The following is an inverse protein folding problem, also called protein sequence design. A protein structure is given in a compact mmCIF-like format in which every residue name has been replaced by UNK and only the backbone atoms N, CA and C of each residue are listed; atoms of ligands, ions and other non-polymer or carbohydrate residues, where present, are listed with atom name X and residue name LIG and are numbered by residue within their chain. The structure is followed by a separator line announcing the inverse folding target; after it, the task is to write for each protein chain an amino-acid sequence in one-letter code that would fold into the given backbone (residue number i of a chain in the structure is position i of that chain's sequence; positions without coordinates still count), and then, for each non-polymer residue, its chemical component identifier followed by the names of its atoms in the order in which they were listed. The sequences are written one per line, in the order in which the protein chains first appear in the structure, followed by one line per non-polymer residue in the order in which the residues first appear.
data_IF_649663268876
#
_entry.id   IF_649663268876
#
_cell.length_a   1.000
_cell.length_b   1.000
_cell.length_c   1.000
_cell.angle_alpha   90.00
_cell.angle_beta   90.00
_cell.angle_gamma   90.00
#
_symmetry.space_group_name_H-M   'P 1'
#
loop_
_entity.id
_entity.type
_entity.pdbx_description
1 polymer ?
#
# COMPACT_ATOMS: atom_id res chain seq x y z
N UNK A 1 -25.38 -35.41 -34.56
CA UNK A 1 -24.74 -34.78 -35.50
C UNK A 1 -25.92 -34.04 -36.08
N UNK A 2 -26.12 -32.82 -34.95
CA UNK A 2 -27.08 -32.02 -35.18
C UNK A 2 -26.77 -30.49 -34.20
N UNK A 3 -27.03 -29.63 -35.43
CA UNK A 3 -26.22 -27.95 -35.81
C UNK A 3 -25.27 -27.20 -35.05
N UNK A 4 -24.19 -26.50 -35.61
CA UNK A 4 -23.71 -25.58 -35.38
C UNK A 4 -25.24 -24.34 -35.92
N UNK A 5 -24.28 -23.25 -35.11
CA UNK A 5 -25.07 -22.01 -35.73
C UNK A 5 -26.46 -21.31 -34.72
N UNK A 6 -26.33 -21.06 -33.18
CA UNK A 6 -27.13 -19.77 -32.93
C UNK A 6 -26.20 -18.40 -33.24
N UNK A 7 -25.83 -17.84 -34.35
CA UNK A 7 -25.49 -16.81 -34.63
C UNK A 7 -25.98 -15.07 -33.29
N UNK A 8 -25.35 -15.58 -32.56
CA UNK A 8 -26.09 -14.86 -31.41
C UNK A 8 -25.48 -13.15 -31.98
N UNK A 9 -26.97 -12.29 -32.15
CA UNK A 9 -26.81 -11.28 -32.77
C UNK A 9 -27.55 -10.27 -31.50
N UNK A 10 -26.67 -10.80 -30.48
CA UNK A 10 -26.79 -9.82 -29.58
C UNK A 10 -26.25 -8.59 -29.72
N UNK A 11 -26.94 -7.67 -30.07
CA UNK A 11 -26.52 -5.79 -29.96
C UNK A 11 -24.85 -5.85 -29.55
N UNK A 12 -24.28 -4.70 -30.05
CA UNK A 12 -23.23 -4.37 -28.97
C UNK A 12 -23.44 -3.67 -27.88
N UNK A 13 -24.45 -2.83 -28.12
CA UNK A 13 -25.22 -2.54 -26.67
C UNK A 13 -25.30 -3.32 -25.60
N UNK A 14 -26.24 -3.81 -26.02
CA UNK A 14 -26.85 -5.24 -25.16
C UNK A 14 -25.61 -5.89 -24.14
N UNK A 15 -24.78 -6.91 -25.03
CA UNK A 15 -23.45 -7.11 -24.54
C UNK A 15 -22.75 -6.01 -23.31
N UNK A 16 -22.67 -4.68 -23.94
CA UNK A 16 -22.05 -3.71 -23.37
C UNK A 16 -23.02 -3.15 -22.17
N UNK A 17 -23.89 -3.36 -22.11
CA UNK A 17 -25.12 -2.94 -20.95
C UNK A 17 -25.04 -4.20 -19.92
N UNK A 18 -25.33 -5.40 -20.75
CA UNK A 18 -24.94 -6.69 -19.31
C UNK A 18 -23.18 -6.72 -18.97
N UNK A 19 -22.50 -6.35 -19.79
CA UNK A 19 -20.85 -6.06 -18.60
C UNK A 19 -21.13 -4.99 -18.11
N UNK A 20 -21.46 -3.89 -18.17
CA UNK A 20 -21.73 -2.83 -17.50
C UNK A 20 -22.57 -2.91 -16.21
N UNK A 21 -23.79 -3.40 -16.29
CA UNK A 21 -24.27 -4.03 -15.01
C UNK A 21 -23.58 -5.20 -14.12
N UNK A 22 -23.25 -6.15 -14.53
CA UNK A 22 -22.31 -6.62 -14.04
C UNK A 22 -21.32 -6.39 -13.37
N UNK A 23 -20.33 -5.33 -13.95
CA UNK A 23 -19.60 -4.45 -13.60
C UNK A 23 -19.85 -3.32 -12.23
N UNK A 24 -21.09 -3.17 -12.38
CA UNK A 24 -21.98 -2.00 -11.08
C UNK A 24 -21.91 -3.45 -9.70
N UNK A 25 -22.74 -4.79 -10.27
CA UNK A 25 -23.04 -5.31 -8.97
C UNK A 25 -21.78 -5.65 -8.08
N UNK A 26 -20.71 -5.76 -9.18
CA UNK A 26 -19.01 -6.23 -8.76
C UNK A 26 -18.82 -5.29 -7.65
N UNK A 27 -18.89 -3.77 -7.93
CA UNK A 27 -18.20 -2.40 -7.69
C UNK A 27 -19.11 -2.57 -5.93
N UNK A 28 -20.31 -2.61 -6.29
CA UNK A 28 -21.19 -2.36 -5.36
C UNK A 28 -21.09 -3.56 -4.01
N UNK A 29 -20.84 -4.71 -4.62
CA UNK A 29 -20.89 -5.98 -4.06
C UNK A 29 -19.81 -5.75 -3.13
N UNK A 30 -18.40 -5.03 -3.04
CA UNK A 30 -17.11 -4.65 -2.83
C UNK A 30 -17.08 -3.79 -1.97
N UNK A 31 -16.55 -3.45 -0.54
CA UNK A 31 -16.85 -2.26 0.22
C UNK A 31 -15.75 -1.50 -0.24
N UNK A 32 -14.16 -1.91 -0.36
CA UNK A 32 -13.39 -1.22 -1.20
C UNK A 32 -13.69 -0.62 -2.37
N UNK A 33 -13.98 -1.41 -3.25
CA UNK A 33 -15.09 -1.04 -4.80
C UNK A 33 -15.78 -0.39 -4.51
N UNK A 34 -16.67 -0.08 -3.78
CA UNK A 34 -17.75 0.86 -3.67
C UNK A 34 -17.15 2.35 -3.15
N UNK A 35 -16.48 2.18 -1.98
CA UNK A 35 -16.30 3.64 -1.74
C UNK A 35 -14.74 3.88 -2.24
N UNK A 36 -13.89 3.41 -3.26
CA UNK A 36 -13.35 4.14 -4.41
C UNK A 36 -14.33 4.65 -5.17
N UNK A 37 -14.97 3.79 -6.22
CA UNK A 37 -15.99 4.29 -6.60
C UNK A 37 -17.08 5.86 -6.18
N UNK A 38 -17.61 6.05 -5.26
CA UNK A 38 -17.88 6.82 -4.41
C UNK A 38 -17.53 8.32 -4.57
N UNK A 39 -16.46 7.84 -3.86
CA UNK A 39 -14.82 8.74 -4.01
C UNK A 39 -14.83 9.64 -5.20
N UNK A 40 -14.18 8.60 -6.53
CA UNK A 40 -14.29 9.03 -7.45
C UNK A 40 -15.62 9.83 -8.38
N UNK A 41 -16.53 9.40 -7.60
CA UNK A 41 -17.91 10.52 -8.08
C UNK A 41 -18.30 11.68 -7.46
N UNK A 42 -17.70 11.72 -6.50
CA UNK A 42 -17.47 13.17 -5.64
C UNK A 42 -16.40 13.83 -5.89
N UNK A 43 -15.13 13.54 -6.49
CA UNK A 43 -14.55 13.91 -6.81
C UNK A 43 -14.63 14.43 -8.19
N UNK A 44 -15.04 13.66 -8.87
CA UNK A 44 -15.29 14.23 -10.23
C UNK A 44 -16.22 15.44 -10.46
N UNK A 45 -17.39 14.97 -9.22
CA UNK A 45 -18.06 16.20 -9.81
C UNK A 45 -18.02 17.14 -9.45
N UNK A 46 -16.68 17.47 -8.45
CA UNK A 46 -16.37 18.78 -7.74
C UNK A 46 -15.70 19.31 -8.90
N UNK A 47 -14.59 18.34 -9.55
CA UNK A 47 -13.78 18.80 -10.54
C UNK A 47 -14.86 19.13 -11.82
N UNK A 48 -16.16 18.99 -11.75
CA UNK A 48 -16.89 19.83 -13.21
C UNK A 48 -17.77 21.10 -12.49
N UNK A 49 -17.60 21.23 -11.03
CA UNK A 49 -18.34 22.46 -10.78
C UNK A 49 -16.90 23.38 -10.84
N UNK A 50 -15.84 22.84 -10.07
CA UNK A 50 -14.61 24.16 -10.39
C UNK A 50 -14.43 24.49 -11.71
N UNK A 51 -14.33 23.81 -12.75
CA UNK A 51 -14.23 23.76 -14.45
C UNK A 51 -15.17 24.99 -14.53
N UNK A 52 -16.79 24.32 -14.56
CA UNK A 52 -17.93 25.13 -14.89
C UNK A 52 -18.00 26.77 -14.14
N UNK A 53 -17.64 27.43 -12.66
CA UNK A 53 -17.11 27.97 -12.42
C UNK A 53 -16.03 28.89 -12.61
N UNK A 54 -14.95 28.17 -13.14
CA UNK A 54 -13.66 29.17 -13.77
C UNK A 54 -13.70 29.37 -14.98
N UNK A 55 -14.68 29.01 -15.91
CA UNK A 55 -15.31 29.18 -17.17
C UNK A 55 -16.15 30.21 -17.10
N UNK A 56 -17.46 30.46 -16.15
CA UNK A 56 -18.00 31.23 -15.64
C UNK A 56 -17.06 33.12 -15.03
N UNK A 57 -15.83 32.36 -14.34
CA UNK A 57 -15.30 33.41 -14.04
C UNK A 57 -14.32 34.03 -15.00
N UNK A 58 -13.84 33.50 -15.92
CA UNK A 58 -12.76 33.77 -17.36
C UNK A 58 -11.80 33.43 -16.51
N UNK A 59 -11.59 32.11 -15.30
CA UNK A 59 -10.23 32.24 -14.29
C UNK A 59 -9.67 30.90 -14.66
N UNK A 60 -8.09 31.44 -15.37
CA UNK A 60 -7.30 30.59 -15.86
C UNK A 60 -7.00 29.54 -14.92
N UNK A 61 -6.40 30.28 -13.59
CA UNK A 61 -5.78 28.85 -12.62
C UNK A 61 -7.11 28.56 -12.28
N UNK A 62 -7.90 29.19 -11.98
CA UNK A 62 -9.09 27.60 -11.71
C UNK A 62 -9.31 26.74 -12.32
N UNK A 63 -9.40 27.16 -14.07
CA UNK A 63 -9.55 26.30 -15.20
C UNK A 63 -8.32 25.30 -15.14
N UNK A 64 -6.78 25.71 -15.04
CA UNK A 64 -6.33 24.39 -14.79
C UNK A 64 -6.12 23.90 -13.26
N UNK A 65 -6.79 24.43 -12.01
CA UNK A 65 -6.80 23.22 -11.16
C UNK A 65 -8.12 22.07 -11.44
N UNK A 66 -9.08 22.30 -11.98
CA UNK A 66 -10.07 21.84 -12.38
C UNK A 66 -9.61 20.13 -13.67
N UNK A 67 -8.67 21.11 -13.96
CA UNK A 67 -8.27 20.04 -15.31
C UNK A 67 -7.26 19.11 -14.30
N UNK A 68 -6.22 19.43 -13.36
CA UNK A 68 -5.70 18.72 -12.29
C UNK A 68 -6.93 17.59 -11.48
N UNK A 69 -7.31 18.42 -11.29
CA UNK A 69 -8.34 17.11 -10.46
C UNK A 69 -9.20 15.89 -11.16
N UNK A 70 -9.40 16.60 -12.53
CA UNK A 70 -9.97 15.49 -13.19
C UNK A 70 -9.11 14.95 -14.01
N UNK A 71 -7.53 14.95 -14.39
CA UNK A 71 -6.54 13.75 -14.61
C UNK A 71 -6.24 13.07 -13.40
N UNK A 72 -6.50 13.65 -11.57
CA UNK A 72 -6.49 12.64 -10.81
C UNK A 72 -7.40 11.75 -11.06
N UNK A 73 -8.59 11.83 -11.55
CA UNK A 73 -10.12 11.19 -11.08
C UNK A 73 -9.76 9.87 -12.02
N UNK A 74 -8.76 10.23 -13.45
CA UNK A 74 -8.31 9.17 -14.09
C UNK A 74 -7.24 8.00 -13.67
N UNK A 75 -6.64 7.99 -12.93
CA UNK A 75 -6.27 7.28 -11.79
C UNK A 75 -6.98 6.45 -10.98
N UNK A 76 -7.69 7.17 -10.16
CA UNK A 76 -8.53 6.55 -9.20
C UNK A 76 -9.40 5.92 -10.73
N UNK A 77 -10.30 6.03 -11.38
CA UNK A 77 -10.80 5.51 -12.36
C UNK A 77 -9.96 3.91 -12.68
N UNK A 78 -8.58 4.14 -13.03
CA UNK A 78 -7.88 2.65 -12.92
C UNK A 78 -7.97 1.61 -11.86
N UNK A 79 -7.59 2.37 -11.01
CA UNK A 79 -7.58 1.60 -9.97
C UNK A 79 -9.17 0.96 -9.59
N UNK A 80 -10.22 1.59 -9.66
CA UNK A 80 -11.70 0.81 -9.65
C UNK A 80 -11.67 0.15 -10.75
N UNK A 81 -10.94 0.33 -12.02
CA UNK A 81 -11.21 -0.99 -13.11
C UNK A 81 -10.04 -2.08 -12.40
N UNK A 82 -9.06 -2.11 -12.07
CA UNK A 82 -7.72 -3.14 -11.52
C UNK A 82 -8.54 -4.06 -10.51
N UNK A 83 -9.18 -3.17 -9.27
CA UNK A 83 -10.32 -3.69 -8.30
C UNK A 83 -11.13 -5.10 -8.84
N UNK A 84 -12.13 -4.52 -10.23
CA UNK A 84 -12.89 -5.28 -10.59
C UNK A 84 -12.60 -6.24 -11.44
N UNK A 85 -11.44 -5.88 -12.73
CA UNK A 85 -10.38 -6.81 -12.99
C UNK A 85 -9.80 -7.99 -12.33
N UNK A 86 -9.12 -7.67 -11.50
CA UNK A 86 -8.46 -8.73 -10.21
C UNK A 86 -9.59 -9.80 -9.59
N UNK A 87 -10.37 -9.41 -10.15
CA UNK A 87 -11.81 -10.50 -9.45
C UNK A 87 -12.14 -11.48 -10.28
N UNK A 88 -11.41 -11.26 -11.80
CA UNK A 88 -12.11 -12.16 -13.61
C UNK A 88 -11.10 -13.54 -12.48
N UNK A 89 -12.20 -14.60 -12.96
CA UNK A 89 -11.60 -16.40 -12.95
C UNK A 89 -10.45 -16.29 -13.79
N UNK A 90 -9.09 -17.16 -13.48
CA UNK A 90 -7.85 -17.76 -14.55
C UNK A 90 -8.82 -18.36 -16.06
N UNK A 91 -7.92 -17.73 -16.72
CA UNK A 91 -8.17 -18.70 -18.09
C UNK A 91 -7.22 -19.26 -18.52
N UNK A 92 -7.42 -20.23 -19.62
CA UNK A 92 -6.26 -20.57 -20.51
C UNK A 92 -4.97 -19.74 -21.28
N UNK A 93 -5.43 -18.54 -21.37
CA UNK A 93 -4.26 -17.64 -21.66
C UNK A 93 -3.26 -16.65 -19.90
N UNK A 94 -4.24 -16.84 -18.85
CA UNK A 94 -3.47 -16.30 -17.69
C UNK A 94 -4.13 -17.37 -16.76
N UNK A 95 -3.19 -17.94 -16.39
CA UNK A 95 -2.90 -19.23 -15.50
C UNK A 95 -2.94 -18.88 -14.12
N UNK A 96 -2.64 -17.94 -13.59
CA UNK A 96 -2.85 -16.98 -12.25
C UNK A 96 -3.69 -16.14 -11.78
N UNK A 97 -4.61 -16.20 -13.13
CA UNK A 97 -5.62 -15.14 -13.45
C UNK A 97 -5.01 -13.48 -13.57
N UNK A 98 -5.81 -12.68 -13.21
CA UNK A 98 -5.32 -11.01 -13.69
C UNK A 98 -5.12 -10.54 -12.40
N UNK A 99 -4.20 -11.12 -11.20
CA UNK A 99 -4.28 -10.80 -9.73
C UNK A 99 -3.27 -9.84 -9.96
N UNK A 100 -1.99 -9.87 -11.38
CA UNK A 100 -1.70 -8.65 -11.25
C UNK A 100 -1.95 -7.75 -12.18
N UNK A 101 -2.85 -7.15 -12.48
CA UNK A 101 -3.41 -6.51 -13.02
C UNK A 101 -3.80 -5.16 -12.00
N UNK A 102 -3.98 -5.37 -10.87
CA UNK A 102 -3.78 -4.46 -9.75
C UNK A 102 -2.32 -3.65 -9.61
N UNK A 103 -1.29 -4.32 -9.56
CA UNK A 103 0.18 -4.20 -9.59
C UNK A 103 0.60 -2.84 -11.03
N UNK A 104 -0.09 -3.41 -11.75
CA UNK A 104 -0.34 -2.68 -13.26
C UNK A 104 -0.84 -1.18 -13.11
N UNK A 105 -1.84 -1.78 -12.52
CA UNK A 105 -2.72 -0.10 -12.43
C UNK A 105 -2.38 0.96 -11.25
N UNK A 106 -1.57 0.65 -10.30
CA UNK A 106 -1.09 0.90 -9.48
C UNK A 106 0.31 2.06 -10.41
N UNK A 107 0.48 1.16 -11.05
CA UNK A 107 2.44 1.25 -11.43
C UNK A 107 2.35 2.54 -12.57
N UNK A 108 1.23 2.52 -13.49
CA UNK A 108 0.29 3.07 -14.82
C UNK A 108 -0.17 4.72 -13.59
N UNK A 109 -1.19 4.73 -12.55
CA UNK A 109 -1.44 5.58 -11.68
C UNK A 109 -0.10 6.61 -11.16
N UNK A 110 0.82 5.80 -10.66
CA UNK A 110 1.95 6.69 -10.41
C UNK A 110 2.95 7.39 -11.87
N UNK A 111 2.89 7.37 -12.43
CA UNK A 111 3.22 7.44 -13.62
C UNK A 111 2.56 8.45 -13.55
N UNK A 112 0.84 8.97 -14.28
CA UNK A 112 -0.20 9.93 -14.12
C UNK A 112 0.45 11.18 -12.68
N UNK A 113 0.47 10.19 -12.04
CA UNK A 113 1.20 11.29 -10.61
C UNK A 113 2.10 11.76 -10.87
N UNK A 114 3.27 11.20 -11.58
CA UNK A 114 4.67 12.28 -11.36
C UNK A 114 4.24 13.21 -12.60
N UNK A 115 3.91 12.77 -13.84
CA UNK A 115 3.48 14.23 -14.75
C UNK A 115 2.27 15.12 -14.01
N UNK A 116 1.43 15.15 -13.48
CA UNK A 116 0.52 16.03 -12.42
C UNK A 116 1.70 16.64 -11.92
N UNK A 117 2.68 16.04 -10.85
CA UNK A 117 3.87 17.03 -9.91
C UNK A 117 4.42 17.50 -11.27
N UNK A 118 4.82 17.30 -11.91
CA UNK A 118 5.68 18.26 -12.81
C UNK A 118 4.98 19.40 -13.70
N UNK A 119 3.99 19.27 -13.64
CA UNK A 119 2.94 19.88 -14.58
C UNK A 119 3.00 21.10 -13.19
N UNK A 120 2.41 20.41 -12.12
CA UNK A 120 2.05 21.54 -10.96
C UNK A 120 3.49 22.08 -10.59
N UNK A 121 4.34 21.87 -10.55
CA UNK A 121 5.97 22.14 -10.58
C UNK A 121 6.61 23.28 -11.22
N UNK A 122 5.78 22.95 -12.72
CA UNK A 122 6.28 23.97 -13.80
C UNK A 122 5.38 25.15 -13.55
N UNK A 123 3.76 25.54 -13.17
CA UNK A 123 3.43 26.24 -12.86
C UNK A 123 3.42 27.03 -11.92
N UNK A 124 4.13 26.45 -10.37
CA UNK A 124 4.54 27.18 -9.47
C UNK A 124 5.39 27.64 -9.88
N UNK A 125 6.77 27.28 -10.35
CA UNK A 125 7.92 27.91 -10.69
C UNK A 125 7.29 29.38 -12.03
N UNK A 126 6.61 28.94 -12.50
CA UNK A 126 6.46 30.30 -14.03
C UNK A 126 5.77 31.40 -12.51
N UNK A 127 4.85 30.98 -11.92
CA UNK A 127 4.11 32.15 -11.05
C UNK A 127 5.14 32.75 -10.02
N UNK A 128 6.50 32.19 -9.78
CA UNK A 128 7.20 32.86 -9.16
C UNK A 128 8.12 33.68 -9.56
N UNK A 129 8.35 33.57 -10.98
CA UNK A 129 9.16 34.51 -11.87
C UNK A 129 8.19 35.45 -12.48
N UNK A 130 7.05 35.06 -12.81
CA UNK A 130 6.10 36.43 -13.37
C UNK A 130 4.57 36.14 -12.33
N UNK A 131 4.75 37.24 -11.62
CA UNK A 131 3.28 36.76 -10.20
C UNK A 131 2.29 37.49 -11.05
N UNK A 132 1.27 37.11 -11.50
CA UNK A 132 -0.28 37.14 -11.96
C UNK A 132 -1.20 37.42 -10.97
N UNK A 133 -1.65 38.81 -11.49
CA UNK A 133 -2.45 39.83 -10.73
C UNK A 133 -3.74 38.41 -10.11
N UNK A 134 -3.92 37.80 -9.64
CA UNK A 134 -4.88 37.01 -9.45
C UNK A 134 -5.68 37.43 -8.26
N UNK A 135 -7.10 37.62 -8.64
CA UNK A 135 -8.32 37.49 -7.28
C UNK A 135 -8.48 36.77 -6.47
N UNK A 136 -7.51 36.97 -5.26
CA UNK A 136 -7.21 36.13 -4.16
C UNK A 136 -8.62 35.90 -3.36
N UNK A 137 -9.58 36.49 -3.47
CA UNK A 137 -10.54 36.07 -2.53
C UNK A 137 -11.42 34.76 -3.18
N UNK A 138 -11.58 34.77 -4.81
CA UNK A 138 -11.56 33.18 -5.17
C UNK A 138 -11.15 31.93 -4.68
N UNK A 139 -9.97 32.18 -4.99
CA UNK A 139 -9.14 30.88 -4.43
C UNK A 139 -9.18 30.62 -2.97
N UNK A 140 -9.53 31.42 -2.02
CA UNK A 140 -9.94 31.14 -0.82
C UNK A 140 -10.90 30.09 -0.78
N UNK A 141 -12.10 30.54 -1.68
CA UNK A 141 -13.17 29.74 -1.11
C UNK A 141 -13.58 28.34 -1.61
N UNK A 142 -12.59 28.25 -2.76
CA UNK A 142 -12.30 26.95 -4.00
C UNK A 142 -11.43 26.08 -2.98
N UNK A 143 -10.81 26.63 -2.28
CA UNK A 143 -9.71 25.52 -1.49
C UNK A 143 -10.15 24.93 -0.48
N UNK A 144 -11.51 25.69 0.29
CA UNK A 144 -12.16 25.60 1.67
C UNK A 144 -13.30 24.24 1.33
N UNK A 145 -13.49 24.78 -0.47
CA UNK A 145 -14.75 23.52 -0.64
C UNK A 145 -13.87 22.23 -0.91
N UNK A 146 -12.89 22.64 -1.63
CA UNK A 146 -12.21 21.55 -2.18
C UNK A 146 -11.08 20.49 -1.06
N UNK A 147 -11.21 21.29 0.29
CA UNK A 147 -10.27 20.42 1.35
C UNK A 147 -11.74 19.73 2.15
N UNK A 148 -13.22 20.50 2.23
CA UNK A 148 -14.23 19.68 2.46
C UNK A 148 -14.49 18.33 1.69
N UNK A 149 -14.24 18.35 0.36
CA UNK A 149 -14.66 16.77 0.17
C UNK A 149 -13.89 16.13 0.08
N UNK A 150 -11.85 16.44 -0.03
CA UNK A 150 -11.02 15.28 0.64
C UNK A 150 -11.12 15.17 2.01
N UNK A 151 -11.97 16.08 2.82
CA UNK A 151 -12.34 15.48 4.15
C UNK A 151 -13.20 14.36 4.10
N UNK A 152 -14.20 14.68 3.60
CA UNK A 152 -15.65 13.51 3.14
C UNK A 152 -14.62 12.11 2.65
N UNK A 153 -14.04 12.23 1.96
CA UNK A 153 -12.82 11.24 1.24
C UNK A 153 -12.29 10.06 2.05
N UNK A 154 -11.25 11.04 2.97
CA UNK A 154 -11.00 10.59 4.16
C UNK A 154 -11.32 9.75 4.72
N UNK A 155 -12.77 10.45 5.33
CA UNK A 155 -13.78 9.94 6.39
C UNK A 155 -14.48 8.85 6.07
N UNK A 156 -14.58 8.73 4.74
CA UNK A 156 -15.77 8.06 3.90
C UNK A 156 -14.30 6.39 3.76
N UNK A 157 -13.21 6.63 3.67
CA UNK A 157 -11.58 5.50 3.78
C UNK A 157 -11.63 4.91 4.88
N UNK A 158 -11.55 5.87 6.02
CA UNK A 158 -11.13 5.59 7.68
C UNK A 158 -12.39 4.89 8.45
N UNK A 159 -13.40 5.42 8.44
CA UNK A 159 -14.60 4.47 8.84
C UNK A 159 -14.65 3.48 7.79
N UNK A 160 -14.48 2.51 6.87
CA UNK A 160 -14.31 1.33 6.27
C UNK A 160 -13.64 0.49 6.89
N UNK A 161 -12.59 0.88 8.16
CA UNK A 161 -11.54 0.08 8.65
C UNK A 161 -11.42 -0.44 10.25
N UNK A 162 -13.05 0.46 11.05
CA UNK A 162 -12.85 0.28 12.40
C UNK A 162 -14.52 -0.76 12.26
N UNK A 163 -14.19 -2.27 12.13
CA UNK A 163 -15.37 -3.23 12.26
C UNK A 163 -14.65 -3.42 14.37
N UNK A 164 -14.89 -2.40 14.85
CA UNK A 164 -15.00 -2.86 16.45
C UNK A 164 -15.92 -3.39 17.12
N UNK A 165 -15.49 -5.14 16.71
CA UNK A 165 -16.74 -5.91 17.62
C UNK A 165 -16.56 -5.77 18.96
N UNK A 166 -17.32 -4.57 19.49
CA UNK A 166 -17.49 -4.65 20.66
C UNK A 166 -18.36 -6.09 20.97
N UNK A 167 -17.82 -7.36 20.97
CA UNK A 167 -18.26 -9.07 21.69
C UNK A 167 -18.44 -8.05 23.16
N UNK A 168 -20.15 -7.81 23.55
CA UNK A 168 -20.76 -7.61 24.61
C UNK A 168 -20.74 -8.74 25.27
N UNK A 169 -20.67 -9.33 26.73
CA UNK A 169 -21.86 -10.28 26.88
C UNK A 169 -21.06 -11.29 27.67
N UNK A 170 -20.04 -11.21 28.38
CA UNK A 170 -19.50 -12.72 28.84
C UNK A 170 -19.40 -12.06 31.18
N UNK A 171 -20.00 -12.04 31.99
CA UNK A 171 -19.64 -12.05 33.24
C UNK A 171 -19.00 -12.95 33.65
N UNK A 172 -17.70 -12.97 34.31
CA UNK A 172 -16.51 -13.98 34.82
C UNK A 172 -15.69 -13.24 35.45
N UNK A 173 -15.86 -12.70 37.03
CA UNK A 173 -15.44 -12.40 37.81
C UNK A 173 -13.82 -13.54 38.19
N UNK A 174 -12.79 -13.49 37.76
CA UNK A 174 -11.53 -14.43 38.41
C UNK A 174 -11.10 -12.99 39.24
N UNK A 175 -11.17 -12.93 40.84
CA UNK A 175 -9.49 -12.08 41.23
C UNK A 175 -8.85 -13.26 41.89
N UNK A 176 -7.83 -12.45 41.50
CA UNK A 176 -6.55 -13.42 42.20
C UNK A 176 -6.11 -12.58 43.47
N UNK A 177 -6.07 -13.59 44.53
CA UNK A 177 -5.50 -12.83 45.93
C UNK A 177 -4.24 -13.04 45.75
N UNK A 178 -3.56 -12.27 46.38
CA UNK A 178 -1.86 -12.50 46.57
C UNK A 178 -1.57 -12.76 48.11
N UNK A 179 -1.28 -13.89 48.52
CA UNK A 179 -0.74 -14.18 49.57
C UNK A 179 0.68 -13.67 50.03
N UNK A 180 0.91 -12.81 50.89
CA UNK A 180 2.46 -12.29 51.01
C UNK A 180 3.23 -13.76 52.07
N UNK A 181 4.78 -13.39 51.49
CA UNK A 181 5.44 -14.00 52.15
C UNK A 181 6.60 -12.74 52.32
N UNK A 182 7.09 -12.13 53.39
CA UNK A 182 8.49 -11.39 53.68
C UNK A 182 9.47 -12.19 53.62
N UNK A 183 10.65 -11.80 52.69
CA UNK A 183 11.87 -12.37 53.46
C UNK A 183 12.72 -10.86 53.07
N UNK A 184 13.19 -10.34 53.93
CA UNK A 184 14.68 -9.74 53.42
C UNK A 184 15.83 -10.59 53.81
N UNK A 185 16.93 -9.76 53.07
CA UNK A 185 18.37 -9.46 53.69
C UNK A 185 19.06 -8.65 53.33
N UNK A 186 19.70 -7.74 53.82
CA UNK A 186 20.88 -7.34 53.50
C UNK A 186 22.05 -7.24 53.94
N UNK A 187 23.21 -6.79 53.40
CA UNK A 187 24.55 -6.59 54.09
C UNK A 187 25.83 -7.09 52.95
N UNK A 188 26.68 -6.96 52.60
CA UNK A 188 27.78 -5.68 52.68
C UNK A 188 29.47 -6.81 53.01
N UNK A 189 30.21 -5.92 52.30
CA UNK A 189 31.47 -6.51 52.74
C UNK A 189 32.23 -7.08 53.48
N UNK A 190 33.17 -7.88 53.21
CA UNK A 190 34.96 -7.76 53.34
C UNK A 190 35.50 -8.95 52.86
N UNK A 191 36.54 -8.65 52.45
CA UNK A 191 37.82 -9.00 52.12
C UNK A 191 38.42 -10.74 52.67
N UNK A 192 39.46 -11.41 51.77
CA UNK A 192 40.55 -11.82 51.85
C UNK A 192 41.16 -12.63 51.67
N UNK A 193 41.80 -12.83 50.48
CA UNK A 193 43.32 -13.86 50.33
C UNK A 193 43.08 -15.41 49.67
N UNK A 194 43.64 -16.34 48.87
CA UNK A 194 44.94 -15.81 48.06
C UNK A 194 45.15 -16.71 47.31
N UNK A 195 45.89 -16.12 46.14
CA UNK A 195 47.15 -16.81 44.97
C UNK A 195 46.23 -17.84 44.19
N UNK A 196 46.21 -17.82 42.75
CA UNK A 196 47.47 -17.55 42.07
C UNK A 196 47.53 -16.87 40.93
N UNK A 197 48.64 -15.99 40.22
CA UNK A 197 48.86 -15.59 39.04
C UNK A 197 49.35 -16.59 37.54
N UNK A 198 48.21 -15.69 36.87
CA UNK A 198 49.10 -15.64 35.65
C UNK A 198 48.57 -14.83 34.61
N UNK A 199 49.72 -13.68 34.27
CA UNK A 199 49.12 -12.86 33.28
C UNK A 199 48.94 -12.30 31.98
N UNK A 200 48.04 -12.01 31.73
CA UNK A 200 48.58 -11.41 30.04
C UNK A 200 47.98 -10.15 30.14
N UNK A 201 47.97 -8.88 29.84
CA UNK A 201 47.56 -7.78 30.21
C UNK A 201 47.12 -7.28 28.41
N UNK A 202 46.55 -7.02 27.97
CA UNK A 202 46.46 -5.91 26.77
C UNK A 202 44.97 -5.67 27.16
N UNK A 203 44.88 -3.53 26.86
CA UNK A 203 44.02 -2.48 27.31
C UNK A 203 43.08 -2.98 26.02
N UNK A 204 41.43 -2.29 26.55
CA UNK A 204 40.89 -1.66 25.55
C UNK A 204 39.62 -1.68 25.74
N UNK A 205 39.37 0.02 26.07
CA UNK A 205 38.09 0.63 25.93
C UNK A 205 37.02 0.44 26.21
N UNK A 206 36.21 0.86 26.93
CA UNK A 206 34.28 0.92 27.07
C UNK A 206 33.75 1.82 26.06
N UNK A 207 33.27 0.97 24.62
CA UNK A 207 32.98 1.63 24.09
C UNK A 207 31.49 1.28 24.35
N UNK A 208 30.56 2.29 24.99
CA UNK A 208 28.77 2.14 24.85
C UNK A 208 28.25 1.96 23.32
N UNK A 209 28.13 1.33 22.63
CA UNK A 209 27.29 1.45 21.27
C UNK A 209 25.96 1.18 21.42
N UNK A 210 25.53 2.45 21.02
CA UNK A 210 23.96 2.67 21.55
C UNK A 210 23.68 2.82 19.83
N UNK A 211 23.44 1.45 19.66
CA UNK A 211 22.41 0.76 18.48
C UNK A 211 20.96 2.02 18.03
N UNK A 212 21.24 2.92 17.83
CA UNK A 212 20.36 3.99 17.14
C UNK A 212 19.28 2.55 16.06
N UNK A 213 18.39 2.01 16.93
CA UNK A 213 17.34 1.25 15.96
C UNK A 213 16.46 2.71 14.94
N UNK A 214 16.78 2.72 14.34
CA UNK A 214 15.83 3.56 13.24
C UNK A 214 14.55 2.88 13.37
N UNK A 215 13.83 3.79 13.89
CA UNK A 215 12.13 3.66 14.14
C UNK A 215 11.26 3.64 12.48
N UNK A 216 11.47 2.92 11.68
CA UNK A 216 11.13 2.77 10.52
C UNK A 216 9.35 2.70 10.73
N UNK A 217 8.93 3.47 10.95
CA UNK A 217 7.63 3.90 11.36
C UNK A 217 6.71 3.22 9.90
N UNK A 218 6.62 1.52 9.63
CA UNK A 218 6.01 0.56 9.24
C UNK A 218 4.43 0.46 9.50
N UNK A 219 3.67 1.56 9.30
CA UNK A 219 2.16 1.43 9.46
C UNK A 219 1.96 -0.14 8.65
N UNK A 220 1.80 -1.06 9.05
CA UNK A 220 1.46 -2.26 8.58
C UNK A 220 0.19 -2.81 9.03
N UNK A 221 -0.81 -1.59 8.23
CA UNK A 221 -2.34 -1.89 8.19
C UNK A 221 -3.21 -3.18 7.10
N UNK A 222 -3.34 -4.42 7.65
CA UNK A 222 -4.34 -4.83 7.44
C UNK A 222 -4.18 -5.62 5.75
N UNK A 223 -4.01 -6.40 5.86
CA UNK A 223 -3.50 -7.08 4.51
C UNK A 223 -4.53 -7.67 3.26
N UNK A 224 -4.75 -7.33 2.21
CA UNK A 224 -5.78 -7.58 1.55
C UNK A 224 -5.72 -7.32 0.23
N UNK A 225 -6.07 -7.57 -1.04
CA UNK A 225 -5.72 -7.78 -2.35
C UNK A 225 -6.36 -6.18 -3.15
N UNK A 226 -6.66 -5.33 -2.54
CA UNK A 226 -6.80 -3.86 -2.54
C UNK A 226 -5.26 -3.31 -2.28
N UNK A 227 -5.02 -3.49 -0.97
CA UNK A 227 -3.69 -2.34 -0.27
C UNK A 227 -3.25 -1.81 -0.94
N UNK A 228 -2.66 -2.05 -2.24
CA UNK A 228 -1.76 -1.19 -3.11
C UNK A 228 -2.47 0.13 -3.71
N UNK A 229 -3.82 -0.51 -4.29
CA UNK A 229 -4.23 0.99 -4.98
C UNK A 229 -5.23 1.57 -3.69
N UNK A 230 -5.11 0.95 -2.50
CA UNK A 230 -5.76 1.91 -1.46
C UNK A 230 -4.83 2.57 -0.78
N UNK A 231 -3.88 2.04 -0.86
CA UNK A 231 -2.41 2.96 -0.19
C UNK A 231 -2.11 4.09 -0.87
N UNK A 232 -2.12 4.07 -2.40
CA UNK A 232 -1.95 5.14 -3.50
C UNK A 232 -3.18 6.12 -3.60
N UNK A 233 -4.51 5.50 -3.52
CA UNK A 233 -5.50 6.60 -3.57
C UNK A 233 -5.73 7.33 -2.16
N UNK A 234 -4.51 6.70 -1.06
CA UNK A 234 -5.24 7.08 0.32
C UNK A 234 -4.14 8.37 0.50
N UNK A 235 -2.82 8.20 0.09
CA UNK A 235 -1.54 8.78 -0.03
C UNK A 235 -1.90 10.40 -1.11
N UNK A 236 -2.49 9.86 -2.08
CA UNK A 236 -2.97 11.38 -2.83
C UNK A 236 -4.18 11.60 -2.57
N UNK A 237 -5.27 11.05 -2.10
CA UNK A 237 -5.74 12.30 -1.17
C UNK A 237 -5.46 12.82 -0.30
N UNK A 238 -4.42 12.26 0.81
CA UNK A 238 -3.20 13.16 1.99
C UNK A 238 -2.72 14.38 0.78
N UNK A 239 -2.07 14.07 0.24
CA UNK A 239 -1.71 15.04 -0.69
C UNK A 239 -2.64 16.22 -1.34
N UNK A 240 -3.58 16.23 -1.75
CA UNK A 240 -4.83 16.61 -1.98
C UNK A 240 -5.46 17.97 -0.95
N UNK A 241 -5.09 17.18 0.36
CA UNK A 241 -5.92 17.84 1.41
C UNK A 241 -4.67 18.49 2.21
N UNK A 242 -3.42 18.11 1.80
CA UNK A 242 -1.99 18.94 2.07
C UNK A 242 -2.12 20.25 1.10
N UNK A 243 -2.59 19.72 0.02
CA UNK A 243 -2.59 21.22 -1.01
C UNK A 243 -3.39 22.15 -0.59
N UNK A 244 -4.55 21.88 -0.60
CA UNK A 244 -5.87 22.68 0.13
C UNK A 244 -5.54 23.21 1.21
N UNK A 245 -4.84 22.82 2.06
CA UNK A 245 -4.71 23.62 3.47
C UNK A 245 -3.54 24.71 3.15
N UNK A 246 -2.30 23.98 2.21
CA UNK A 246 -1.29 24.92 1.92
C UNK A 246 -1.90 26.23 1.05
N UNK A 247 -2.76 25.68 0.14
CA UNK A 247 -3.17 27.16 -0.65
C UNK A 247 -4.14 27.94 0.58
N UNK A 248 -4.88 27.63 1.55
CA UNK A 248 -5.59 28.30 2.50
C UNK A 248 -4.31 28.98 3.11
N UNK A 249 -3.61 28.48 3.71
CA UNK A 249 -2.87 29.20 4.34
C UNK A 249 -1.66 30.26 3.37
N UNK A 250 -1.78 30.34 2.58
CA UNK A 250 -0.46 31.21 1.49
C UNK A 250 -1.83 32.23 1.17
N UNK A 251 -3.50 31.86 1.45
CA UNK A 251 -4.05 33.70 0.47
C UNK A 251 -4.40 33.89 1.94
N UNK A 252 -4.33 33.37 3.14
CA UNK A 252 -4.43 33.92 4.66
C UNK A 252 -3.41 34.97 4.66
N UNK A 253 -2.05 34.35 4.12
CA UNK A 253 -0.74 35.24 4.23
C UNK A 253 -0.71 36.68 3.04
N UNK A 254 -1.46 36.13 2.18
CA UNK A 254 -1.21 36.80 0.73
C UNK A 254 -2.18 38.17 1.49
N UNK A 255 -3.36 37.52 2.13
CA UNK A 255 -4.34 38.69 2.58
C UNK A 255 -3.71 39.93 3.60
N UNK A 256 -2.95 39.33 4.56
CA UNK A 256 -2.53 40.00 5.88
C UNK A 256 -1.23 40.76 5.50
N UNK A 257 -0.47 40.14 5.15
CA UNK A 257 0.82 40.24 4.74
C UNK A 257 1.15 40.93 3.48
N UNK A 258 0.64 40.46 2.21
CA UNK A 258 0.93 41.24 0.96
C UNK A 258 2.07 39.93 0.42
N UNK A 259 2.36 38.95 1.22
CA UNK A 259 3.09 37.80 0.62
C UNK A 259 2.63 37.05 -0.84
N UNK A 260 2.56 37.86 -1.85
CA UNK A 260 2.33 37.06 -3.39
C UNK A 260 2.92 35.81 -3.99
N UNK A 261 4.21 36.16 -2.78
CA UNK A 261 4.99 34.72 -3.26
C UNK A 261 5.16 33.17 -2.45
N UNK A 262 3.69 33.51 -1.63
CA UNK A 262 3.67 32.41 -0.82
C UNK A 262 2.96 30.94 -1.80
N UNK A 263 2.09 30.99 -2.48
CA UNK A 263 1.25 30.71 -2.99
C UNK A 263 2.45 29.71 -3.89
N UNK A 264 3.05 30.03 -4.82
CA UNK A 264 3.96 29.93 -5.87
C UNK A 264 4.89 28.79 -5.00
N UNK A 265 5.60 28.88 -3.38
CA UNK A 265 6.17 28.36 -2.65
C UNK A 265 5.53 27.38 -2.34
N UNK A 266 4.20 27.26 -2.14
CA UNK A 266 3.42 26.14 -1.49
C UNK A 266 3.52 25.52 -2.75
N UNK A 267 2.94 25.16 -3.75
CA UNK A 267 2.92 24.69 -4.40
C UNK A 267 4.05 24.15 -5.13
N UNK A 268 5.32 24.53 -4.74
CA UNK A 268 6.57 23.68 -5.53
C UNK A 268 6.41 22.91 -4.54
N UNK A 269 6.57 22.95 -3.21
CA UNK A 269 6.69 22.42 -2.08
C UNK A 269 6.02 21.13 -2.07
N UNK A 270 4.30 21.48 -2.62
CA UNK A 270 3.25 19.92 -2.35
C UNK A 270 3.75 19.15 -3.69
N UNK A 271 4.44 19.34 -4.97
CA UNK A 271 4.91 19.42 -5.97
C UNK A 271 5.75 17.87 -5.76
N UNK A 272 6.89 18.61 -4.87
CA UNK A 272 8.11 17.90 -4.78
C UNK A 272 7.53 16.81 -3.64
N UNK A 273 6.86 16.72 -2.77
CA UNK A 273 6.45 15.77 -1.77
C UNK A 273 5.12 14.67 -2.42
N UNK A 274 4.42 15.57 -3.25
CA UNK A 274 4.46 14.16 -4.27
C UNK A 274 4.76 13.49 -5.18
N UNK A 275 5.95 14.20 -5.89
CA UNK A 275 6.60 13.79 -6.82
C UNK A 275 8.06 12.61 -5.59
N UNK A 276 8.43 12.65 -4.41
CA UNK A 276 8.85 11.97 -3.81
C UNK A 276 8.45 10.70 -3.10
N UNK A 277 7.06 10.85 -2.80
CA UNK A 277 5.91 9.98 -2.45
C UNK A 277 5.89 8.82 -3.70
N UNK A 278 5.53 9.44 -4.87
CA UNK A 278 5.38 8.51 -6.21
C UNK A 278 6.33 7.99 -6.39
N UNK A 279 8.03 8.29 -6.60
CA UNK A 279 8.64 7.78 -6.46
C UNK A 279 8.86 5.93 -5.57
N UNK A 280 8.52 6.34 -4.31
CA UNK A 280 8.38 4.99 -3.76
C UNK A 280 7.31 4.06 -3.99
N UNK A 281 6.34 4.45 -4.26
CA UNK A 281 5.25 3.35 -4.84
C UNK A 281 6.09 3.05 -6.94
N UNK A 282 6.49 3.67 -7.21
CA UNK A 282 6.92 3.16 -8.48
C UNK A 282 7.67 2.06 -7.98
N UNK A 283 8.82 2.31 -7.69
CA UNK A 283 9.62 0.99 -7.05
C UNK A 283 9.25 0.20 -6.46
N UNK A 284 8.53 0.22 -5.79
CA UNK A 284 7.72 -0.76 -4.82
C UNK A 284 6.88 -1.56 -5.95
N UNK A 285 6.13 -1.15 -7.15
CA UNK A 285 5.22 -1.76 -8.28
C UNK A 285 6.70 -2.41 -8.71
N UNK A 286 7.77 -1.86 -9.85
CA UNK A 286 8.25 -2.42 -10.39
C UNK A 286 8.97 -3.78 -9.81
N UNK A 287 9.63 -3.38 -8.31
CA UNK A 287 10.11 -4.94 -7.87
C UNK A 287 9.06 -6.00 -7.63
N UNK A 288 7.86 -5.91 -7.74
CA UNK A 288 6.50 -6.68 -7.56
C UNK A 288 6.66 -7.49 -9.29
N UNK A 289 6.54 -6.27 -10.32
CA UNK A 289 6.45 -6.69 -11.56
C UNK A 289 8.05 -7.30 -12.08
N UNK A 290 9.30 -6.94 -11.53
CA UNK A 290 10.46 -8.09 -11.71
C UNK A 290 10.35 -9.15 -10.45
N UNK A 291 9.12 -9.67 -10.27
CA UNK A 291 9.42 -10.67 -9.42
C UNK A 291 10.59 -11.23 -8.37
N UNK A 292 10.26 -10.00 -7.37
CA UNK A 292 11.06 -9.55 -6.54
C UNK A 292 11.01 -10.58 -5.27
N UNK A 293 11.63 -11.35 -4.58
CA UNK A 293 11.51 -12.24 -3.22
C UNK A 293 10.60 -11.11 -2.54
N UNK A 294 9.36 -12.00 -1.84
CA UNK A 294 8.95 -11.03 -0.79
C UNK A 294 9.68 -10.78 0.13
N UNK A 295 10.13 -9.48 1.06
CA UNK A 295 10.94 -8.87 1.95
C UNK A 295 10.07 -9.05 3.51
N UNK A 296 9.00 -9.56 3.33
CA UNK A 296 8.24 -9.65 4.86
C UNK A 296 8.14 -11.34 5.21
N UNK A 297 9.22 -12.32 3.80
CA UNK A 297 9.06 -13.63 4.17
C UNK A 297 10.46 -13.80 4.77
N UNK A 298 11.67 -12.90 3.93
CA UNK A 298 12.98 -12.87 4.05
C UNK A 298 13.18 -13.73 5.64
N UNK A 299 13.01 -13.21 6.89
CA UNK A 299 13.59 -14.46 8.01
C UNK A 299 12.81 -15.36 8.27
N UNK A 300 11.82 -15.88 8.12
CA UNK A 300 10.46 -16.60 7.91
C UNK A 300 11.45 -17.95 6.91
N UNK A 301 11.49 -17.54 5.64
CA UNK A 301 12.52 -18.49 5.11
C UNK A 301 13.09 -19.23 5.26
N UNK A 302 14.39 -18.47 5.73
CA UNK A 302 15.52 -19.21 6.48
C UNK A 302 14.95 -20.50 7.38
N UNK A 303 14.12 -19.84 8.37
CA UNK A 303 13.57 -20.86 9.64
C UNK A 303 12.88 -22.78 8.53
N UNK A 304 11.85 -21.79 7.63
CA UNK A 304 11.28 -23.23 6.83
C UNK A 304 12.33 -23.49 6.18
N UNK A 305 13.69 -23.69 5.47
CA UNK A 305 14.44 -24.24 5.15
C UNK A 305 14.98 -25.28 6.12
N UNK A 306 15.51 -24.62 6.96
CA UNK A 306 15.84 -25.62 8.26
C UNK A 306 14.93 -26.67 8.72
N UNK A 307 13.62 -25.83 8.82
CA UNK A 307 12.53 -26.71 9.19
C UNK A 307 12.23 -28.20 8.11
N UNK A 308 12.45 -27.94 6.71
CA UNK A 308 12.55 -28.60 5.64
C UNK A 308 13.30 -29.85 5.48
N UNK A 309 14.79 -29.35 5.39
CA UNK A 309 15.84 -30.17 6.09
C UNK A 309 15.94 -30.61 7.28
N UNK A 310 15.10 -30.78 8.34
CA UNK A 310 15.05 -31.33 9.19
C UNK A 310 13.93 -32.71 8.71
N UNK A 311 13.31 -32.44 8.13
CA UNK A 311 12.17 -33.70 7.59
C UNK A 311 13.34 -35.34 6.86
N UNK A 312 12.44 -36.13 7.53
CA UNK A 312 13.49 -37.22 7.20
C UNK A 312 13.49 -37.52 5.49
N UNK A 313 14.71 -38.22 5.63
CA UNK A 313 14.73 -38.66 3.96
C UNK A 313 15.14 -36.88 2.93
N UNK A 314 15.28 -36.05 3.44
CA UNK A 314 15.48 -34.88 2.68
C UNK A 314 17.25 -34.12 3.36
N UNK A 315 17.87 -34.09 2.28
CA UNK A 315 19.39 -33.93 2.77
C UNK A 315 19.54 -32.34 1.86
N UNK A 316 19.39 -31.72 1.31
CA UNK A 316 19.41 -30.48 0.81
C UNK A 316 17.98 -29.84 0.36
N UNK A 317 17.56 -28.48 0.41
CA UNK A 317 16.69 -27.44 -0.57
C UNK A 317 17.91 -26.95 -1.72
N UNK A 318 17.35 -27.03 -2.60
CA UNK A 318 17.77 -26.30 -3.63
C UNK A 318 16.67 -25.31 -4.57
N UNK A 319 18.00 -24.67 -5.18
CA UNK A 319 17.39 -23.75 -6.11
C UNK A 319 15.39 -22.76 -5.77
N UNK A 320 15.59 -22.30 -4.56
CA UNK A 320 14.71 -21.68 -3.68
C UNK A 320 14.39 -20.45 -4.74
N UNK A 321 13.06 -20.44 -5.58
CA UNK A 321 12.69 -19.10 -6.27
C UNK A 321 11.20 -18.86 -5.81
N UNK A 322 11.33 -17.59 -4.77
CA UNK A 322 10.07 -17.06 -4.11
C UNK A 322 9.83 -15.67 -4.93
N UNK A 323 8.55 -15.91 -5.77
CA UNK A 323 8.19 -14.13 -5.72
C UNK A 323 7.13 -13.62 -5.60
N UNK A 324 6.75 -12.29 -5.26
CA UNK A 324 5.36 -11.99 -5.27
C UNK A 324 4.15 -11.59 -6.25
N UNK A 325 3.56 -12.53 -6.18
CA UNK A 325 2.53 -12.56 -7.35
C UNK A 325 1.75 -11.19 -7.56
N UNK A 326 1.10 -10.67 -6.53
CA UNK A 326 0.53 -9.44 -6.38
C UNK A 326 0.20 -9.47 -4.35
N UNK A 327 -0.28 -8.03 -4.39
CA UNK A 327 -0.29 -7.75 -2.70
C UNK A 327 -0.61 -9.12 -2.05
N UNK A 328 0.23 -9.41 -0.77
CA UNK A 328 -0.08 -10.57 -0.14
C UNK A 328 -0.36 -11.68 -0.89
N UNK A 329 -0.01 -12.14 -1.85
CA UNK A 329 -0.19 -13.49 -2.77
C UNK A 329 1.45 -13.75 -3.24
N UNK A 330 1.84 -14.59 -2.10
CA UNK A 330 3.47 -15.44 -2.55
C UNK A 330 3.38 -16.75 -3.22
N UNK A 331 4.15 -16.82 -4.08
CA UNK A 331 4.59 -18.13 -4.54
C UNK A 331 5.20 -18.55 -4.61
N UNK A 332 6.35 -19.94 -4.54
CA UNK A 332 7.48 -20.34 -4.19
C UNK A 332 7.77 -21.40 -5.27
N UNK A 333 8.79 -21.60 -5.70
CA UNK A 333 9.28 -22.70 -6.15
C UNK A 333 10.77 -23.34 -5.83
N UNK A 334 11.03 -24.92 -5.38
CA UNK A 334 12.05 -25.37 -4.58
C UNK A 334 12.18 -26.48 -5.30
N UNK A 335 13.34 -26.80 -4.96
CA UNK A 335 13.82 -28.68 -4.88
C UNK A 335 14.25 -29.17 -4.37
N UNK A 336 14.02 -30.33 -3.96
CA UNK A 336 14.51 -30.84 -2.91
C UNK A 336 15.59 -32.19 -3.01
N UNK A 337 16.25 -32.54 -2.43
CA UNK A 337 17.48 -33.41 -2.59
C UNK A 337 16.89 -34.31 -1.70
N UNK A 338 16.10 -35.31 -1.83
CA UNK A 338 15.63 -36.50 -1.06
C UNK A 338 16.37 -38.04 -1.16
N UNK A 339 16.17 -38.91 -0.20
CA UNK A 339 16.55 -40.21 -0.15
C UNK A 339 15.65 -41.53 -1.05
N UNK A 340 15.96 -41.81 -1.91
CA UNK A 340 15.49 -43.41 -2.78
C UNK A 340 14.36 -43.76 -2.30
N UNK A 341 14.13 -43.93 -0.83
CA UNK A 341 13.62 -45.09 -0.02
C UNK A 341 12.58 -43.81 0.92
N UNK A 342 12.36 -42.83 0.46
CA UNK A 342 11.20 -41.59 1.36
C UNK A 342 9.91 -41.82 0.17
N UNK A 343 8.92 -41.77 1.33
CA UNK A 343 7.70 -41.68 0.74
C UNK A 343 7.65 -40.12 0.39
N UNK A 344 7.49 -39.92 -0.91
CA UNK A 344 7.39 -38.29 -1.73
C UNK A 344 6.12 -37.53 -1.15
N UNK A 345 4.83 -38.33 -0.55
CA UNK A 345 3.72 -37.78 -0.38
C UNK A 345 3.72 -37.25 1.06
N UNK A 346 4.70 -37.12 1.74
CA UNK A 346 4.97 -37.38 2.91
C UNK A 346 5.99 -36.23 3.27
N UNK A 347 6.88 -36.10 2.34
CA UNK A 347 8.07 -34.69 2.13
C UNK A 347 7.02 -33.89 1.32
N UNK A 348 6.68 -33.71 0.44
CA UNK A 348 5.97 -32.63 -0.45
C UNK A 348 4.61 -32.31 0.45
N UNK A 349 3.76 -33.01 1.41
CA UNK A 349 2.52 -32.36 1.99
C UNK A 349 3.20 -31.52 3.00
N UNK A 350 4.38 -32.20 3.98
CA UNK A 350 5.04 -31.65 5.11
C UNK A 350 5.80 -29.64 4.76
N UNK A 351 6.46 -30.35 3.51
CA UNK A 351 7.00 -29.28 2.67
C UNK A 351 6.36 -28.08 2.41
N UNK A 352 5.15 -28.38 2.32
CA UNK A 352 3.66 -26.97 1.56
C UNK A 352 3.19 -26.79 2.93
N UNK A 353 2.94 -27.68 3.83
CA UNK A 353 2.45 -26.90 5.37
C UNK A 353 3.40 -26.10 6.05
N UNK A 354 4.62 -26.41 5.81
CA UNK A 354 5.91 -25.50 6.17
C UNK A 354 6.02 -24.48 5.86
N UNK A 355 5.67 -23.86 4.42
CA UNK A 355 5.57 -22.65 3.97
C UNK A 355 4.39 -22.49 3.67
N UNK A 356 3.17 -22.64 3.87
CA UNK A 356 1.72 -22.27 3.59
C UNK A 356 1.53 -22.01 5.27
N UNK A 357 2.18 -22.34 6.04
CA UNK A 357 1.55 -21.46 7.50
C UNK A 357 2.94 -20.19 7.82
N UNK A 358 3.56 -19.67 6.95
CA UNK A 358 4.40 -18.52 6.74
C UNK A 358 3.82 -17.43 5.73
N UNK A 359 2.51 -17.71 5.21
CA UNK A 359 1.67 -17.26 4.10
C UNK A 359 2.16 -17.06 2.84
N UNK A 360 3.11 -18.69 2.11
CA UNK A 360 2.80 -18.78 0.89
C UNK A 360 1.59 -19.45 0.30
N UNK A 361 0.98 -19.21 -0.20
CA UNK A 361 -0.35 -19.40 -1.11
C UNK A 361 -0.04 -20.49 -2.24
N UNK A 362 1.07 -20.43 -3.02
CA UNK A 362 1.48 -21.63 -3.74
C UNK A 362 2.74 -21.97 -4.03
N UNK A 363 2.96 -22.96 -3.76
CA UNK A 363 4.03 -23.82 -4.22
C UNK A 363 4.29 -25.17 -4.75
N UNK A 364 5.61 -24.81 -5.64
CA UNK A 364 6.00 -25.94 -6.23
C UNK A 364 7.16 -26.71 -5.88
N UNK A 365 7.08 -28.20 -5.64
CA UNK A 365 8.16 -28.58 -5.09
C UNK A 365 8.69 -29.80 -6.65
N UNK A 366 9.79 -30.07 -6.75
CA UNK A 366 10.29 -30.70 -7.11
C UNK A 366 11.50 -31.85 -6.29
N UNK A 367 11.14 -32.83 -6.79
CA UNK A 367 11.65 -34.09 -5.98
C UNK A 367 13.16 -34.97 -6.66
N UNK A 368 14.13 -34.01 -6.44
CA UNK A 368 15.42 -35.15 -7.01
C UNK A 368 16.08 -36.49 -6.22
N UNK A 369 15.63 -37.72 -6.50
CA UNK A 369 16.39 -38.81 -5.82
C UNK A 369 18.13 -38.81 -5.88
N UNK A 370 18.37 -39.34 -4.69
CA UNK A 370 19.58 -39.23 -4.59
C UNK A 370 20.32 -40.61 -3.71
#
# INVERSE_FOLDING_TARGET
MIPLTHKDRSNFGYRLKEKLNSWKRLIFSDRNSRNLFLFLLLNLSFAFVELFYGILTNSLGLISDSFHMFFDCTGLLAGLAASVITKWKANDKFSYGYVRAEVLAGFVNSLFLLFIAFFILSEGVERLIEPPEVKHERLFVVSVLGLLVNLVGIYAFNHGGHGHSHGGGGGGGHGHSHGGSSHGHSHSHNDHNNLNHQAISLDNGHGHSHDHGSHGHSHDLGSGSNSQIMRGVFLHILADTLGSVGVIISAVLMQMFGWMIADPICSIFIALLIALSVLSLIKESILILMQRQPSALDRSLLQCYQKVTGLAGVYSVQEPHFWTLCSDVYVGAIKLEVSKNVDPTYVVTHTRMIFEAVGVKQIYIQLDYV
#
